data_IF_686546496743
#
_entry.id   IF_686546496743
#
_cell.length_a   1.000
_cell.length_b   1.000
_cell.length_c   1.000
_cell.angle_alpha   90.00
_cell.angle_beta   90.00
_cell.angle_gamma   90.00
#
_symmetry.space_group_name_H-M   'P 1'
#
loop_
_entity.id
_entity.type
_entity.pdbx_description
1 polymer ?
#
# COMPACT_ATOMS: atom_id res chain seq x y z
N UNK A 1 -1.48 2.63 -28.40
CA UNK A 1 -2.99 3.53 -28.43
C UNK A 1 -2.99 4.39 -26.80
N UNK A 2 -3.39 5.93 -26.80
CA UNK A 2 -3.28 6.24 -25.46
C UNK A 2 -4.41 5.68 -24.64
N UNK A 3 -3.91 4.89 -23.50
CA UNK A 3 -5.44 4.92 -22.32
C UNK A 3 -5.14 5.68 -20.98
N UNK A 4 -6.29 5.79 -20.64
CA UNK A 4 -6.14 6.75 -19.46
C UNK A 4 -6.90 6.17 -18.42
N UNK A 5 -6.40 6.41 -17.33
CA UNK A 5 -7.13 5.02 -15.87
C UNK A 5 -7.89 5.78 -15.18
N UNK A 6 -9.07 5.06 -14.32
CA UNK A 6 -9.61 5.39 -13.05
C UNK A 6 -9.31 4.52 -12.30
N UNK A 7 -9.20 5.04 -11.10
CA UNK A 7 -9.66 4.43 -9.59
C UNK A 7 -11.02 4.36 -9.19
N UNK A 8 -11.99 3.50 -8.75
CA UNK A 8 -13.19 3.41 -8.14
C UNK A 8 -12.66 3.38 -6.71
N UNK A 9 -12.71 4.17 -6.01
CA UNK A 9 -12.76 3.82 -4.24
C UNK A 9 -13.82 3.71 -3.61
N UNK A 10 -14.21 2.47 -2.93
CA UNK A 10 -14.94 2.28 -1.97
C UNK A 10 -14.35 2.56 -0.39
N UNK A 11 -14.72 3.26 0.50
CA UNK A 11 -14.22 3.42 1.50
C UNK A 11 -15.34 2.76 2.93
N UNK A 12 -14.90 2.33 4.13
CA UNK A 12 -15.52 1.57 4.91
C UNK A 12 -14.61 2.03 5.94
N UNK A 13 -15.21 2.44 7.19
CA UNK A 13 -15.08 3.33 8.17
C UNK A 13 -15.63 2.56 9.44
N UNK A 14 -15.33 2.37 10.57
CA UNK A 14 -15.67 1.93 12.08
C UNK A 14 -15.98 3.44 12.98
N UNK A 15 -17.37 3.78 13.01
CA UNK A 15 -17.45 4.63 13.62
C UNK A 15 -17.96 4.80 15.20
N UNK A 16 -18.61 3.22 15.59
CA UNK A 16 -18.23 2.67 17.19
C UNK A 16 -16.81 2.57 17.84
N UNK A 17 -16.45 3.82 18.26
CA UNK A 17 -15.39 4.14 18.79
C UNK A 17 -15.22 3.82 20.11
N UNK A 18 -16.36 3.15 21.16
CA UNK A 18 -16.66 2.32 22.37
C UNK A 18 -16.24 1.32 22.09
N UNK A 19 -16.79 0.33 20.99
CA UNK A 19 -16.52 -1.01 20.49
C UNK A 19 -15.89 -1.43 19.31
N UNK A 20 -15.13 -0.28 18.84
CA UNK A 20 -14.07 -0.78 17.78
C UNK A 20 -12.59 -0.86 18.57
N UNK A 21 -11.93 -1.90 17.60
CA UNK A 21 -10.51 -2.67 18.32
C UNK A 21 -9.72 -1.37 17.36
N UNK A 22 -9.98 -0.67 16.20
CA UNK A 22 -8.91 -0.23 15.85
C UNK A 22 -9.77 1.42 14.97
N UNK A 23 -10.32 2.01 16.06
CA UNK A 23 -10.98 2.96 14.99
C UNK A 23 -10.57 4.50 14.41
N UNK A 24 -9.12 4.14 14.58
CA UNK A 24 -7.76 5.22 13.71
C UNK A 24 -7.67 4.20 12.49
N UNK A 25 -8.06 3.15 11.92
CA UNK A 25 -8.03 3.01 10.43
C UNK A 25 -9.03 2.60 9.74
N UNK A 26 -8.98 3.60 8.34
CA UNK A 26 -9.65 3.24 7.24
C UNK A 26 -9.49 2.20 6.23
N UNK A 27 -9.83 1.08 6.10
CA UNK A 27 -9.88 0.45 4.79
C UNK A 27 -10.59 0.87 3.83
N UNK A 28 -9.91 0.89 2.20
CA UNK A 28 -10.22 1.42 1.33
C UNK A 28 -10.08 0.19 0.00
N UNK A 29 -10.84 0.03 -0.53
CA UNK A 29 -10.94 -1.17 -1.77
C UNK A 29 -11.06 -0.45 -2.44
N UNK A 30 -10.27 -0.07 -4.25
CA UNK A 30 -10.51 0.33 -5.52
C UNK A 30 -10.29 -0.65 -6.22
N UNK A 31 -11.82 -0.47 -7.16
CA UNK A 31 -11.63 -1.04 -8.91
C UNK A 31 -10.97 0.02 -9.88
N UNK A 32 -9.75 -0.72 -10.55
CA UNK A 32 -9.07 -0.23 -11.27
C UNK A 32 -9.50 -0.21 -13.00
N UNK A 33 -9.92 0.65 -13.95
CA UNK A 33 -10.56 0.97 -14.76
C UNK A 33 -9.51 1.35 -15.81
N UNK A 34 -9.27 0.82 -16.91
CA UNK A 34 -9.00 1.84 -18.12
C UNK A 34 -10.17 2.20 -19.15
N UNK A 35 -9.47 3.05 -20.12
CA UNK A 35 -10.42 3.77 -20.49
C UNK A 35 -9.53 4.01 -22.15
N UNK A 36 -9.91 3.49 -23.37
CA UNK A 36 -9.35 3.66 -24.66
C UNK A 36 -10.24 5.14 -25.40
N UNK A 37 -9.83 5.30 -26.73
CA UNK A 37 -9.96 6.53 -27.18
C UNK A 37 -11.24 6.67 -27.66
N UNK A 38 -12.39 5.62 -27.33
CA UNK A 38 -14.07 5.34 -27.75
C UNK A 38 -14.44 5.40 -26.63
N UNK A 39 -13.50 5.62 -25.57
CA UNK A 39 -14.34 5.14 -23.98
C UNK A 39 -15.04 3.82 -23.72
N UNK A 40 -14.15 3.08 -24.28
CA UNK A 40 -14.40 1.81 -23.35
C UNK A 40 -13.89 1.64 -22.60
N UNK A 41 -14.41 0.98 -21.11
CA UNK A 41 -14.35 0.56 -19.70
C UNK A 41 -13.81 -0.84 -19.70
N UNK A 42 -12.38 -0.66 -19.06
CA UNK A 42 -12.42 -1.89 -18.68
C UNK A 42 -11.85 -2.63 -17.55
N UNK A 43 -11.98 -3.47 -16.83
CA UNK A 43 -11.44 -3.18 -15.34
C UNK A 43 -9.92 -4.21 -16.05
N UNK A 44 -9.16 -3.43 -15.08
CA UNK A 44 -7.46 -3.36 -15.30
C UNK A 44 -6.69 -4.37 -13.65
N UNK A 45 -7.91 -3.81 -12.68
CA UNK A 45 -7.05 -4.73 -11.40
C UNK A 45 -7.77 -4.11 -10.38
N UNK A 46 -7.11 -4.12 -9.44
CA UNK A 46 -7.67 -3.92 -8.02
C UNK A 46 -6.66 -3.42 -7.01
N UNK A 47 -7.08 -2.49 -5.76
CA UNK A 47 -6.02 -2.35 -5.28
C UNK A 47 -7.09 -1.93 -3.69
N UNK A 48 -5.99 -2.62 -2.37
CA UNK A 48 -6.41 -2.44 -1.21
C UNK A 48 -5.39 -1.56 -0.32
N UNK A 49 -6.16 -0.52 0.01
CA UNK A 49 -5.10 0.75 0.67
C UNK A 49 -5.66 0.58 2.45
N UNK A 50 -5.08 0.53 3.08
CA UNK A 50 -5.24 1.20 5.10
C UNK A 50 -5.09 2.63 4.84
N UNK A 51 -5.45 3.40 5.56
CA UNK A 51 -5.25 4.76 6.16
C UNK A 51 -5.23 4.71 7.24
N UNK A 52 -4.07 5.17 8.31
CA UNK A 52 -3.80 5.32 9.16
C UNK A 52 -3.70 6.42 9.94
N UNK A 53 -4.83 7.05 10.78
CA UNK A 53 -4.72 8.49 11.13
C UNK A 53 -4.51 8.74 12.76
N UNK A 54 -3.37 9.44 12.78
CA UNK A 54 -2.93 10.15 14.04
C UNK A 54 -3.12 10.60 14.73
N UNK A 55 -4.41 11.49 14.00
CA UNK A 55 -5.40 12.34 14.57
C UNK A 55 -5.93 12.00 16.01
N UNK A 56 -6.22 10.28 15.91
CA UNK A 56 -6.72 9.95 16.97
C UNK A 56 -6.23 9.62 18.30
N UNK A 57 -5.02 10.23 18.75
CA UNK A 57 -3.99 10.28 19.87
C UNK A 57 -4.62 10.89 20.53
N UNK A 58 -5.29 12.36 20.58
CA UNK A 58 -5.71 12.70 21.56
C UNK A 58 -6.70 11.99 22.39
N UNK A 59 -7.67 10.61 21.49
CA UNK A 59 -8.31 10.18 22.00
C UNK A 59 -7.38 8.61 22.95
N UNK A 60 -6.22 8.64 22.82
CA UNK A 60 -5.55 7.70 23.33
C UNK A 60 -5.19 6.07 22.60
N UNK A 61 -5.58 6.83 21.04
CA UNK A 61 -5.10 5.57 20.11
C UNK A 61 -4.32 5.87 19.48
N UNK A 62 -2.59 5.73 19.57
CA UNK A 62 -1.61 5.74 18.71
C UNK A 62 -1.68 5.40 17.58
N UNK A 63 -0.51 5.35 16.25
CA UNK A 63 -0.71 4.50 15.01
C UNK A 63 -0.01 3.35 15.53
N UNK A 64 0.90 2.91 16.84
CA UNK A 64 1.35 1.87 16.78
C UNK A 64 0.07 0.55 17.26
N UNK A 65 -0.77 1.42 18.18
CA UNK A 65 -2.19 0.18 18.59
C UNK A 65 -3.06 0.25 17.09
N UNK A 66 -2.87 1.33 15.90
CA UNK A 66 -3.62 1.50 14.58
C UNK A 66 -3.16 0.13 13.92
N UNK A 67 -1.50 -0.42 13.85
CA UNK A 67 -0.76 -1.22 13.27
C UNK A 67 -0.89 -2.68 13.96
N UNK A 68 -1.64 -2.89 15.39
CA UNK A 68 -1.87 -4.17 15.73
C UNK A 68 -2.59 -4.63 15.84
N UNK A 69 -3.01 -5.04 14.01
CA UNK A 69 -4.36 -5.14 13.91
C UNK A 69 -4.30 -7.03 13.37
N UNK A 70 -2.95 -7.24 12.40
CA UNK A 70 -2.39 -8.12 11.74
C UNK A 70 -1.01 -8.45 12.04
N UNK A 71 -0.31 -9.69 12.00
CA UNK A 71 0.98 -9.65 11.68
C UNK A 71 1.60 -9.50 10.88
N UNK A 72 0.76 -8.62 9.36
CA UNK A 72 1.82 -8.14 8.47
C UNK A 72 1.64 -6.57 8.79
N UNK A 73 0.51 -5.89 9.32
CA UNK A 73 0.78 -4.70 9.74
C UNK A 73 1.24 -4.63 10.78
N UNK A 74 1.39 -5.50 11.84
CA UNK A 74 2.42 -5.07 13.13
C UNK A 74 3.82 -5.32 12.46
N UNK A 75 4.24 -5.89 11.43
CA UNK A 75 5.48 -5.68 11.13
C UNK A 75 6.18 -4.53 10.61
N UNK A 76 5.00 -4.07 9.50
CA UNK A 76 4.91 -2.70 9.19
C UNK A 76 5.33 -1.88 10.10
N UNK A 77 4.33 -1.87 10.81
CA UNK A 77 4.29 -0.97 11.87
C UNK A 77 6.01 -0.81 12.76
N UNK A 78 6.15 -2.00 13.26
CA UNK A 78 7.90 -2.08 13.73
C UNK A 78 8.67 -1.79 12.61
N UNK A 79 8.43 -1.63 11.69
CA UNK A 79 9.40 -1.18 10.38
C UNK A 79 9.70 0.13 10.50
N UNK A 80 7.98 1.18 10.83
CA UNK A 80 7.97 2.23 10.73
C UNK A 80 8.44 3.64 11.75
N UNK A 81 7.98 2.25 12.60
CA UNK A 81 7.20 3.45 13.93
C UNK A 81 8.54 3.34 15.23
N UNK A 82 8.57 4.60 16.04
CA UNK A 82 9.85 3.93 17.21
C UNK A 82 8.45 3.54 18.54
N UNK A 83 9.51 2.51 18.50
CA UNK A 83 8.50 1.66 19.52
C UNK A 83 8.06 2.41 20.76
N UNK A 84 8.87 3.40 21.48
CA UNK A 84 8.77 4.15 22.67
C UNK A 84 7.94 5.40 22.43
N UNK A 85 7.69 6.14 21.22
CA UNK A 85 6.66 7.20 21.18
C UNK A 85 5.55 6.89 20.55
N UNK A 86 5.69 5.40 18.91
CA UNK A 86 4.52 5.63 18.73
C UNK A 86 4.47 6.45 17.42
N UNK A 87 5.27 7.32 17.07
CA UNK A 87 5.33 7.92 16.33
C UNK A 87 6.37 7.35 14.97
N UNK A 88 6.54 8.28 14.29
CA UNK A 88 7.27 7.82 12.75
C UNK A 88 8.55 7.49 13.12
N UNK A 89 9.60 7.10 13.45
CA UNK A 89 11.31 6.78 13.23
C UNK A 89 11.69 8.25 12.96
N UNK A 90 12.82 8.21 13.94
CA UNK A 90 13.93 9.69 13.42
C UNK A 90 14.73 9.04 12.43
N UNK A 91 15.09 8.22 12.23
CA UNK A 91 16.14 7.51 11.67
C UNK A 91 15.35 7.50 10.03
N UNK A 92 14.38 7.18 10.19
CA UNK A 92 13.31 6.73 8.93
C UNK A 92 13.19 8.59 8.30
N UNK A 93 12.93 9.53 9.55
CA UNK A 93 12.88 10.89 8.76
C UNK A 93 13.36 11.73 8.70
N UNK A 94 15.08 10.94 8.74
CA UNK A 94 16.26 11.54 8.08
C UNK A 94 16.66 11.19 7.02
N UNK A 95 16.31 9.94 6.83
CA UNK A 95 16.08 8.94 5.42
C UNK A 95 15.32 9.65 4.03
N UNK A 96 14.00 10.07 4.94
CA UNK A 96 12.90 10.06 3.81
C UNK A 96 12.28 11.64 3.75
N UNK A 97 12.78 12.36 4.92
CA UNK A 97 11.98 13.73 5.37
C UNK A 97 11.08 13.54 5.97
N UNK A 98 11.20 14.87 7.10
CA UNK A 98 9.78 15.02 8.11
C UNK A 98 8.71 15.58 7.24
N UNK A 99 7.50 15.38 7.33
CA UNK A 99 6.22 15.80 6.94
C UNK A 99 5.52 16.51 8.28
N UNK A 100 4.80 17.34 8.04
CA UNK A 100 3.38 18.06 9.17
C UNK A 100 2.21 17.08 8.95
N UNK A 101 2.22 15.93 8.25
CA UNK A 101 1.16 14.92 8.59
C UNK A 101 1.19 13.99 8.81
N UNK A 102 1.53 13.19 10.15
CA UNK A 102 1.51 11.77 10.35
C UNK A 102 0.94 10.89 10.22
N UNK A 103 -0.30 10.64 9.56
CA UNK A 103 -0.87 10.11 9.06
C UNK A 103 -0.22 9.09 7.70
N UNK A 104 -0.26 7.96 7.87
CA UNK A 104 0.32 6.95 7.22
C UNK A 104 -0.71 6.34 6.06
N UNK A 105 -0.67 6.21 4.73
CA UNK A 105 -1.30 5.84 3.61
C UNK A 105 -0.32 4.11 3.57
N UNK A 106 -1.07 2.90 3.98
CA UNK A 106 -0.40 1.38 3.05
C UNK A 106 -1.13 1.34 2.04
N UNK A 107 -0.28 1.09 1.32
CA UNK A 107 -0.66 -0.18 0.14
C UNK A 107 -0.65 -1.93 0.19
N UNK A 108 -1.39 -2.37 0.50
CA UNK A 108 -1.63 -3.68 0.79
C UNK A 108 -1.48 -4.76 -0.34
N UNK A 109 -2.15 -4.13 -1.25
CA UNK A 109 -2.76 -4.85 -2.66
C UNK A 109 -2.57 -4.07 -3.81
N UNK A 110 -1.54 -4.16 -4.29
CA UNK A 110 -2.33 -3.76 -5.66
C UNK A 110 -2.30 -4.92 -6.93
N UNK A 111 -3.02 -5.24 -7.84
CA UNK A 111 -3.06 -6.42 -8.89
C UNK A 111 -3.76 -6.52 -9.63
N UNK A 112 -3.04 -6.66 -11.24
CA UNK A 112 -3.72 -6.65 -12.23
C UNK A 112 -3.67 -7.60 -13.09
N UNK A 113 -4.80 -7.75 -13.99
CA UNK A 113 -5.10 -8.96 -14.88
C UNK A 113 -3.94 -9.11 -15.73
N UNK A 114 -3.54 -10.29 -16.42
CA UNK A 114 -2.33 -10.80 -16.91
C UNK A 114 -2.19 -9.91 -18.33
N UNK A 115 -3.04 -9.35 -18.84
CA UNK A 115 -3.12 -8.81 -19.79
C UNK A 115 -2.91 -7.57 -19.55
N UNK A 116 -2.66 -6.37 -18.50
CA UNK A 116 -2.47 -5.43 -17.90
C UNK A 116 -1.07 -5.07 -17.61
N UNK A 117 -0.53 -6.42 -17.66
CA UNK A 117 1.10 -6.38 -16.87
C UNK A 117 2.23 -5.91 -17.98
N UNK A 118 3.39 -5.84 -17.38
CA UNK A 118 4.57 -5.14 -18.28
C UNK A 118 4.76 -3.94 -19.29
N UNK A 119 3.39 -3.57 -19.09
CA UNK A 119 3.00 -2.17 -19.78
C UNK A 119 3.47 -0.75 -18.96
N UNK A 120 3.71 -0.83 -18.07
CA UNK A 120 3.90 0.26 -17.16
C UNK A 120 2.92 0.99 -16.59
N UNK A 121 1.74 0.45 -16.42
CA UNK A 121 0.96 1.06 -15.75
C UNK A 121 0.67 0.99 -14.19
N UNK A 122 1.18 0.11 -13.93
CA UNK A 122 1.82 0.04 -12.37
C UNK A 122 2.15 1.14 -11.92
N UNK A 123 2.76 1.75 -12.78
CA UNK A 123 3.81 2.83 -12.24
C UNK A 123 2.38 3.64 -11.98
N UNK A 124 1.79 4.19 -13.39
CA UNK A 124 0.76 5.14 -13.15
C UNK A 124 -0.15 5.27 -12.55
N UNK A 125 -0.87 3.97 -11.90
CA UNK A 125 -1.95 3.77 -11.04
C UNK A 125 -0.94 4.16 -9.50
N UNK A 126 -0.08 3.47 -9.06
CA UNK A 126 0.93 4.33 -7.79
C UNK A 126 1.19 5.47 -7.52
N UNK A 127 1.28 6.24 -9.46
CA UNK A 127 1.42 7.97 -9.01
C UNK A 127 0.10 8.54 -8.93
N UNK A 128 -1.10 7.74 -9.73
CA UNK A 128 -2.44 8.32 -9.50
C UNK A 128 -2.83 8.22 -7.95
N UNK A 129 -2.84 7.20 -7.01
CA UNK A 129 -3.20 6.49 -5.74
C UNK A 129 -2.31 8.30 -4.84
N UNK A 130 -0.65 8.17 -4.83
CA UNK A 130 -0.14 9.04 -4.43
C UNK A 130 -0.74 10.54 -4.58
N UNK A 131 -0.86 10.80 -5.97
CA UNK A 131 -1.61 11.94 -6.04
C UNK A 131 -2.61 12.43 -5.26
N UNK A 132 -3.56 11.45 -5.20
CA UNK A 132 -4.95 11.16 -4.43
C UNK A 132 -5.03 11.62 -2.83
N UNK A 133 -3.98 10.92 -2.43
CA UNK A 133 -3.49 10.89 -1.04
C UNK A 133 -2.83 12.20 -0.52
N UNK A 134 -2.23 13.09 -1.30
CA UNK A 134 -1.29 14.04 -1.15
C UNK A 134 -2.44 14.69 -0.34
N UNK A 135 -1.33 15.19 0.46
CA UNK A 135 -1.93 16.41 1.72
C UNK A 135 -3.27 15.41 2.66
N UNK A 136 -3.43 13.94 2.65
CA UNK A 136 -4.27 13.29 3.39
C UNK A 136 -3.08 12.54 3.80
N UNK A 137 -2.14 12.42 3.91
CA UNK A 137 -1.27 12.15 4.82
C UNK A 137 0.11 12.37 4.25
N UNK A 138 1.28 12.38 5.15
CA UNK A 138 2.69 12.20 4.45
C UNK A 138 3.39 11.45 4.28
N UNK A 139 2.92 10.27 4.33
CA UNK A 139 3.61 9.19 4.49
C UNK A 139 3.19 7.97 3.38
N UNK A 140 3.71 7.14 2.48
CA UNK A 140 2.95 5.96 2.11
C UNK A 140 4.21 4.67 2.15
N UNK A 141 3.25 3.74 2.76
CA UNK A 141 4.32 2.33 2.85
C UNK A 141 3.89 1.76 2.61
N UNK A 142 4.44 0.43 2.52
CA UNK A 142 4.17 -1.19 1.70
C UNK A 142 5.38 -2.28 2.21
N UNK A 143 4.71 -3.49 1.94
CA UNK A 143 5.33 -4.24 2.24
C UNK A 143 5.65 -5.32 0.33
N UNK A 144 7.00 -4.98 0.08
CA UNK A 144 6.93 -5.81 -1.44
C UNK A 144 7.05 -7.62 -0.77
N UNK A 145 6.01 -8.01 -1.09
CA UNK A 145 5.87 -9.70 -1.54
C UNK A 145 5.05 -10.24 -2.92
N UNK A 146 6.23 -10.94 -3.20
CA UNK A 146 5.65 -11.95 -4.73
C UNK A 146 4.64 -12.38 -4.26
N UNK A 147 3.19 -12.05 -5.11
CA UNK A 147 2.19 -12.29 -4.69
C UNK A 147 1.79 -14.02 -4.73
N UNK A 148 2.60 -14.49 -6.36
CA UNK A 148 2.08 -15.93 -6.34
C UNK A 148 3.03 -16.55 -5.11
N UNK A 149 3.66 -16.38 -4.32
CA UNK A 149 3.94 -17.20 -3.06
C UNK A 149 3.63 -17.30 -2.03
N UNK A 150 2.51 -16.07 -1.71
CA UNK A 150 1.53 -15.93 -0.52
C UNK A 150 0.64 -17.45 -0.66
N UNK A 151 1.50 -18.20 0.72
CA UNK A 151 0.46 -19.47 0.73
C UNK A 151 -1.03 -19.22 1.46
N UNK A 152 -1.30 -18.01 1.91
CA UNK A 152 -3.31 -17.57 2.06
C UNK A 152 -3.74 -17.39 1.42
N UNK A 153 -3.25 -17.28 -0.42
CA UNK A 153 -4.56 -16.70 -1.19
C UNK A 153 -4.37 -17.90 -1.98
N UNK A 154 -3.96 -18.86 -2.27
CA UNK A 154 -3.65 -20.12 -2.58
C UNK A 154 -5.26 -20.64 -3.67
N UNK A 155 -5.39 -21.14 -2.62
CA UNK A 155 -6.92 -21.50 -2.46
C UNK A 155 -8.60 -20.74 -2.63
N UNK A 156 -7.87 -19.26 -2.68
CA UNK A 156 -8.79 -18.21 -2.61
C UNK A 156 -9.46 -18.28 -4.19
N UNK A 157 -10.59 -18.34 -4.59
CA UNK A 157 -11.16 -18.09 -5.93
C UNK A 157 -10.88 -16.50 -6.26
N UNK A 158 -11.31 -15.89 -5.63
CA UNK A 158 -10.55 -14.39 -6.18
C UNK A 158 -9.41 -13.93 -6.75
N UNK A 159 -8.61 -14.79 -6.70
CA UNK A 159 -6.92 -14.59 -7.02
C UNK A 159 -6.66 -15.47 -8.32
N UNK A 160 -7.51 -16.64 -8.86
CA UNK A 160 -7.46 -17.11 -9.92
C UNK A 160 -7.46 -16.95 -11.26
N UNK A 161 -8.79 -15.47 -11.69
CA UNK A 161 -8.86 -14.56 -12.46
C UNK A 161 -7.50 -13.66 -12.88
N UNK A 162 -6.63 -13.59 -12.06
CA UNK A 162 -5.10 -13.07 -11.79
C UNK A 162 -3.98 -13.67 -12.45
N UNK A 163 -4.21 -15.36 -12.67
CA UNK A 163 -2.83 -16.10 -13.05
C UNK A 163 -1.79 -15.76 -12.88
N UNK A 164 -1.87 -15.73 -11.51
CA UNK A 164 -0.61 -16.11 -10.11
C UNK A 164 0.38 -17.13 -10.61
N UNK A 165 -0.18 -18.06 -11.15
CA UNK A 165 0.58 -19.15 -11.67
C UNK A 165 1.48 -19.10 -12.66
N UNK A 166 1.21 -17.86 -13.72
CA UNK A 166 2.00 -17.88 -14.93
C UNK A 166 3.28 -16.92 -14.20
N UNK A 167 2.81 -16.58 -13.42
CA UNK A 167 4.59 -15.41 -12.83
C UNK A 167 5.48 -16.00 -12.82
N UNK A 168 6.72 -15.61 -12.18
CA UNK A 168 8.07 -16.32 -12.28
C UNK A 168 7.80 -17.37 -11.03
N UNK A 169 8.16 -18.16 -11.04
CA UNK A 169 8.44 -19.35 -10.04
C UNK A 169 9.20 -19.40 -8.71
N UNK A 170 10.24 -18.71 -9.41
CA UNK A 170 11.37 -18.34 -8.37
C UNK A 170 11.48 -16.97 -7.60
N UNK A 171 11.63 -17.05 -6.13
CA UNK A 171 11.23 -16.21 -5.21
C UNK A 171 12.01 -15.02 -5.52
N UNK A 172 13.55 -15.90 -5.13
CA UNK A 172 14.64 -14.65 -5.30
C UNK A 172 14.63 -13.20 -6.12
N UNK A 173 14.19 -14.41 -7.53
CA UNK A 173 14.14 -13.25 -8.92
C UNK A 173 12.54 -12.36 -8.36
N UNK A 174 11.66 -13.11 -8.18
CA UNK A 174 10.25 -12.27 -8.55
C UNK A 174 10.30 -11.04 -7.34
N UNK A 175 10.97 -11.43 -6.00
CA UNK A 175 11.17 -10.62 -4.91
C UNK A 175 12.03 -9.13 -4.96
N UNK A 176 13.27 -9.39 -6.14
CA UNK A 176 13.73 -8.19 -6.51
C UNK A 176 13.20 -7.74 -7.98
N UNK A 177 12.57 -8.11 -8.84
CA UNK A 177 11.68 -7.77 -9.57
C UNK A 177 10.65 -6.60 -8.86
N UNK A 178 9.95 -7.15 -8.19
CA UNK A 178 8.79 -6.31 -7.31
C UNK A 178 9.39 -5.26 -6.69
N UNK A 179 10.82 -5.85 -5.52
CA UNK A 179 11.33 -4.14 -5.13
C UNK A 179 11.90 -3.59 -6.04
N UNK A 180 12.68 -3.68 -7.13
CA UNK A 180 12.70 -3.06 -8.54
C UNK A 180 11.92 -1.93 -8.97
N UNK A 181 10.49 -2.48 -8.74
CA UNK A 181 9.48 -1.72 -9.38
C UNK A 181 8.76 -0.86 -8.43
N UNK A 182 8.98 -1.30 -7.05
CA UNK A 182 8.72 0.01 -6.02
C UNK A 182 9.87 1.38 -5.72
N UNK A 183 10.75 0.64 -6.23
CA UNK A 183 12.36 1.47 -6.23
C UNK A 183 11.98 2.88 -7.22
N UNK A 184 11.72 2.04 -8.60
CA UNK A 184 11.64 2.87 -9.94
C UNK A 184 9.98 3.58 -9.41
N UNK A 185 9.02 3.35 -8.62
CA UNK A 185 8.15 4.18 -8.16
C UNK A 185 8.40 5.60 -7.74
N UNK A 186 9.65 5.58 -6.96
CA UNK A 186 10.02 6.81 -5.72
C UNK A 186 10.27 5.84 -4.29
N UNK A 187 9.69 5.04 -4.17
CA UNK A 187 9.84 4.51 -3.10
C UNK A 187 11.34 4.06 -2.61
N UNK A 188 11.99 4.42 -1.27
CA UNK A 188 12.61 4.17 -0.57
C UNK A 188 12.52 2.96 0.40
N UNK A 189 14.19 1.87 0.32
CA UNK A 189 13.63 0.47 0.81
C UNK A 189 13.88 1.03 2.39
N UNK A 190 13.54 0.08 3.48
CA UNK A 190 13.62 0.24 4.71
C UNK A 190 14.84 -1.09 5.14
N UNK A 191 15.96 -0.48 5.67
CA UNK A 191 17.08 -1.07 6.50
C UNK A 191 16.25 -2.26 7.34
N UNK A 192 15.78 -3.31 6.84
CA UNK A 192 15.39 -4.32 7.73
C UNK A 192 16.33 -5.88 6.65
N UNK A 193 16.62 -6.57 7.69
CA UNK A 193 16.78 -8.16 7.47
C UNK A 193 15.76 -8.73 7.04
N UNK A 194 15.87 -9.83 5.68
CA UNK A 194 15.03 -10.57 5.47
C UNK A 194 13.10 -10.43 5.15
N UNK A 195 13.18 -8.97 5.44
CA UNK A 195 11.44 -7.94 4.37
C UNK A 195 11.84 -7.23 4.16
N UNK A 196 10.98 -6.61 2.66
CA UNK A 196 11.69 -5.80 1.90
C UNK A 196 10.23 -4.68 1.58
N UNK A 197 10.66 -3.85 3.42
CA UNK A 197 9.66 -2.93 3.21
C UNK A 197 10.14 -1.63 2.70
N UNK A 198 8.92 -1.16 2.26
CA UNK A 198 9.00 0.11 1.13
C UNK A 198 8.38 1.59 1.83
N UNK A 199 8.90 2.66 2.24
CA UNK A 199 8.53 4.05 2.37
C UNK A 199 8.53 4.85 0.90
N UNK A 200 7.67 6.16 1.49
CA UNK A 200 7.54 7.37 0.56
C UNK A 200 7.08 8.59 1.25
N UNK A 201 8.11 9.30 1.65
CA UNK A 201 7.44 11.27 1.92
C UNK A 201 6.66 11.76 1.00
N UNK A 202 5.47 12.12 1.19
CA UNK A 202 4.69 12.31 -0.31
C UNK A 202 4.18 14.02 0.00
N UNK A 203 4.33 14.61 1.54
CA UNK A 203 4.39 15.61 1.80
C UNK A 203 5.57 16.55 2.72
N UNK A 204 6.97 16.85 1.64
CA UNK A 204 7.94 17.01 2.04
C UNK A 204 7.72 18.20 3.06
N UNK A 205 8.02 18.52 4.15
CA UNK A 205 8.61 19.61 4.98
C UNK A 205 9.53 20.70 4.20
#
# INVERSE_FOLDING_TARGET
MPLYFHIDYKFSHCLDLENSEFPNVEEIHGEIYAYDCHDTCTKVGEVQLHYYNDSFIDLGFNLYDAFDRSMDTIRLGNAILDSGTGDMSIDLKDQIGPSFNNNILVIHEIILFPDFRGKGFGKEIISGIITFFKGKCGYVALQSFPKQHDISIKDKPRFQEFGLDQLNPEFHSAQQSSDSFYEKCGFQKIPLQNESFFIMNIDPM
#
